data_IF_479473906115
#
_entry.id   IF_479473906115
#
_cell.length_a   1.000
_cell.length_b   1.000
_cell.length_c   1.000
_cell.angle_alpha   90.00
_cell.angle_beta   90.00
_cell.angle_gamma   90.00
#
_symmetry.space_group_name_H-M   'P 1'
#
loop_
_entity.id
_entity.type
_entity.pdbx_description
1 polymer ?
#
# COMPACT_ATOMS: atom_id res chain seq x y z
N UNK A 1 19.34 14.26 -12.61
CA UNK A 1 19.69 12.64 -12.95
C UNK A 1 20.07 11.57 -11.85
N UNK A 2 20.35 12.40 -10.87
CA UNK A 2 20.63 11.25 -9.18
C UNK A 2 19.28 11.21 -8.39
N UNK A 3 17.84 12.33 -8.54
CA UNK A 3 16.72 11.52 -8.53
C UNK A 3 16.03 10.48 -9.12
N UNK A 4 15.81 10.71 -10.79
CA UNK A 4 15.87 9.60 -11.47
C UNK A 4 16.11 8.34 -11.66
N UNK A 5 17.59 8.39 -10.91
CA UNK A 5 17.88 6.91 -10.86
C UNK A 5 18.06 6.05 -9.57
N UNK A 6 16.92 6.85 -8.81
CA UNK A 6 16.50 6.29 -7.59
C UNK A 6 15.57 5.51 -7.46
N UNK A 7 14.55 6.06 -8.38
CA UNK A 7 13.07 5.67 -8.55
C UNK A 7 13.08 4.26 -9.34
N UNK A 8 14.09 3.83 -9.87
CA UNK A 8 14.20 2.75 -10.89
C UNK A 8 14.86 1.41 -10.10
N UNK A 9 15.13 1.06 -9.08
CA UNK A 9 15.99 0.80 -8.53
C UNK A 9 15.76 -1.22 -7.88
N UNK A 10 15.15 -1.82 -8.86
CA UNK A 10 14.82 -3.39 -8.40
C UNK A 10 16.17 -3.78 -7.87
N UNK A 11 16.12 -4.21 -6.74
CA UNK A 11 17.58 -5.06 -6.14
C UNK A 11 19.16 -5.27 -5.88
N UNK A 12 19.41 -4.07 -6.93
CA UNK A 12 20.70 -4.12 -7.01
C UNK A 12 21.39 -3.29 -6.32
N UNK A 13 22.20 -3.82 -5.49
CA UNK A 13 23.05 -3.72 -4.23
C UNK A 13 23.11 -1.99 -3.71
N UNK A 14 23.45 -2.02 -2.72
CA UNK A 14 23.80 -0.61 -1.57
C UNK A 14 23.64 0.89 -2.64
N UNK A 15 22.95 1.20 -2.51
CA UNK A 15 22.64 2.91 -2.72
C UNK A 15 23.88 3.16 -2.54
N UNK A 16 25.26 3.38 -3.06
CA UNK A 16 26.93 3.62 -2.92
C UNK A 16 26.62 4.79 -3.87
N UNK A 17 26.61 6.42 -3.82
CA UNK A 17 26.64 7.44 -4.53
C UNK A 17 27.97 7.39 -5.17
N UNK A 18 27.78 8.04 -6.63
CA UNK A 18 28.78 7.27 -7.46
C UNK A 18 30.21 8.09 -6.84
N UNK A 19 31.22 7.41 -6.69
CA UNK A 19 32.05 7.75 -5.87
C UNK A 19 33.66 7.88 -6.81
N UNK A 20 33.11 9.19 -6.98
CA UNK A 20 33.56 9.48 -8.52
C UNK A 20 35.12 10.69 -8.37
N UNK A 21 35.26 10.15 -6.84
CA UNK A 21 36.67 10.75 -6.38
C UNK A 21 36.51 12.09 -5.96
N UNK A 22 35.65 12.90 -6.51
CA UNK A 22 35.60 14.55 -6.60
C UNK A 22 34.53 14.48 -5.83
N UNK A 23 34.59 15.51 -4.70
CA UNK A 23 33.87 15.90 -3.70
C UNK A 23 33.81 16.64 -2.62
N UNK A 24 33.65 17.74 -1.84
CA UNK A 24 33.98 17.64 -0.46
C UNK A 24 33.87 16.88 0.22
N UNK A 25 34.41 16.65 1.18
CA UNK A 25 33.97 16.19 2.84
C UNK A 25 32.59 16.50 2.95
N UNK A 26 31.96 17.77 3.23
CA UNK A 26 30.51 18.17 3.47
C UNK A 26 29.55 17.71 2.13
N UNK A 27 30.13 17.55 0.81
CA UNK A 27 29.48 16.65 -0.51
C UNK A 27 28.74 15.20 0.07
N UNK A 28 29.69 14.67 0.38
CA UNK A 28 30.23 12.85 0.95
C UNK A 28 28.98 13.00 2.24
N UNK A 29 29.26 13.85 3.26
CA UNK A 29 28.42 13.81 4.70
C UNK A 29 26.65 14.24 4.34
N UNK A 30 26.77 14.83 3.46
CA UNK A 30 25.05 14.81 2.99
C UNK A 30 24.65 14.10 2.27
N UNK A 31 25.17 13.14 0.87
CA UNK A 31 24.94 11.94 0.66
C UNK A 31 24.89 10.89 1.09
N UNK A 32 25.99 10.63 2.25
CA UNK A 32 25.59 9.96 3.18
C UNK A 32 24.37 9.78 4.21
N UNK A 33 23.88 10.78 4.24
CA UNK A 33 22.58 11.24 5.14
C UNK A 33 21.44 10.78 4.31
N UNK A 34 21.61 10.95 3.05
CA UNK A 34 20.22 10.87 2.34
C UNK A 34 20.66 9.49 1.97
N UNK A 35 21.11 8.89 1.83
CA UNK A 35 21.83 7.30 1.84
C UNK A 35 20.85 6.53 2.88
N UNK A 36 20.95 7.18 3.93
CA UNK A 36 20.57 6.39 4.91
C UNK A 36 19.28 7.08 5.01
N UNK A 37 18.60 7.92 4.81
CA UNK A 37 17.35 8.18 4.72
C UNK A 37 16.82 7.14 4.12
N UNK A 38 17.23 6.89 2.73
CA UNK A 38 16.20 5.80 1.91
C UNK A 38 16.58 4.74 2.53
N UNK A 39 17.54 4.47 3.04
CA UNK A 39 17.70 2.69 4.15
C UNK A 39 16.94 2.56 4.86
N UNK A 40 16.49 4.04 5.93
CA UNK A 40 15.28 3.24 7.23
C UNK A 40 13.83 3.52 6.52
N UNK A 41 13.21 4.19 5.24
CA UNK A 41 12.16 4.10 4.75
C UNK A 41 12.19 3.16 4.04
N UNK A 42 12.87 2.62 3.48
CA UNK A 42 12.77 1.29 2.74
C UNK A 42 12.59 0.18 3.98
N UNK A 43 13.43 -0.03 4.95
CA UNK A 43 13.14 -0.63 5.97
C UNK A 43 12.04 -0.51 6.32
N UNK A 44 11.63 0.41 6.98
CA UNK A 44 10.27 0.21 7.31
C UNK A 44 9.11 -0.12 6.42
N UNK A 45 9.15 0.19 5.01
CA UNK A 45 8.20 -0.17 4.27
C UNK A 45 8.57 -1.60 4.04
N UNK A 46 9.54 -2.50 3.81
CA UNK A 46 9.63 -4.06 3.79
C UNK A 46 9.43 -4.65 4.75
N UNK A 47 9.45 -4.13 6.38
CA UNK A 47 8.82 -4.43 7.52
C UNK A 47 7.35 -4.26 7.11
N UNK A 48 6.99 -3.00 7.16
CA UNK A 48 5.14 -2.93 6.75
C UNK A 48 4.46 -3.97 5.62
N UNK A 49 4.95 -3.97 4.66
CA UNK A 49 4.90 -5.15 3.84
C UNK A 49 5.16 -6.20 3.83
N UNK A 50 6.09 -6.97 4.79
CA UNK A 50 6.18 -7.68 5.41
C UNK A 50 4.98 -8.24 6.68
N UNK A 51 4.49 -7.50 7.12
CA UNK A 51 3.02 -7.61 8.21
C UNK A 51 3.61 -7.35 9.33
N UNK A 52 5.06 -7.12 9.60
CA UNK A 52 5.61 -6.77 11.04
C UNK A 52 5.23 -5.27 10.91
N UNK A 53 4.42 -4.77 11.54
CA UNK A 53 3.65 -3.53 12.04
C UNK A 53 4.26 -2.76 12.89
N UNK A 54 4.71 -3.62 14.17
CA UNK A 54 5.53 -3.03 15.18
C UNK A 54 6.62 -2.69 14.28
N UNK A 55 7.53 -3.73 14.09
CA UNK A 55 8.94 -2.72 13.55
C UNK A 55 9.15 -1.85 12.86
N UNK A 56 7.79 -2.09 11.98
CA UNK A 56 8.03 -1.06 11.15
C UNK A 56 7.92 0.66 11.67
N UNK A 57 6.55 0.67 12.56
CA UNK A 57 6.30 1.67 13.37
C UNK A 57 7.13 2.04 13.74
N UNK A 58 8.44 1.79 14.97
CA UNK A 58 9.05 2.10 15.75
C UNK A 58 10.33 2.49 14.85
N UNK A 59 10.38 1.62 13.58
CA UNK A 59 11.72 2.14 12.34
C UNK A 59 11.30 3.83 12.28
N UNK A 60 9.81 4.07 11.74
CA UNK A 60 9.31 5.52 11.71
C UNK A 60 9.42 6.49 12.39
N UNK A 61 8.88 5.75 13.67
CA UNK A 61 9.17 7.23 15.11
C UNK A 61 10.73 7.60 15.14
N UNK A 62 11.53 6.32 15.31
CA UNK A 62 12.88 6.95 15.02
C UNK A 62 12.98 7.84 14.20
N UNK A 63 12.94 7.43 12.17
CA UNK A 63 13.09 8.28 11.42
C UNK A 63 12.26 9.58 11.56
N UNK A 64 11.14 9.77 12.06
CA UNK A 64 10.83 11.10 12.15
C UNK A 64 11.31 12.00 13.20
N UNK A 65 11.80 11.42 14.27
CA UNK A 65 12.85 12.25 15.28
C UNK A 65 13.93 12.69 14.62
N UNK A 66 14.75 11.81 13.94
CA UNK A 66 15.93 12.08 13.17
C UNK A 66 15.50 13.28 11.95
N UNK A 67 14.44 13.16 10.98
CA UNK A 67 13.95 14.23 10.07
C UNK A 67 13.85 15.79 11.21
N UNK A 68 12.96 15.82 12.50
CA UNK A 68 12.68 16.98 12.81
C UNK A 68 14.00 17.61 13.24
N UNK A 69 15.28 16.59 13.64
CA UNK A 69 16.27 17.08 14.38
C UNK A 69 17.43 17.30 13.03
N UNK A 70 16.71 17.15 11.77
CA UNK A 70 17.75 17.92 10.51
C UNK A 70 16.58 19.18 10.03
N UNK A 71 15.65 19.45 11.05
CA UNK A 71 14.75 20.32 9.98
C UNK A 71 14.33 19.83 8.85
N UNK A 72 14.07 18.90 7.96
CA UNK A 72 13.66 18.19 6.78
C UNK A 72 12.17 18.18 6.80
N UNK A 73 11.79 19.21 5.95
CA UNK A 73 10.19 19.38 6.35
C UNK A 73 9.27 18.11 5.18
N UNK A 74 10.18 18.21 4.34
CA UNK A 74 9.86 16.72 3.23
C UNK A 74 9.63 15.80 3.94
N UNK A 75 10.71 14.91 4.44
CA UNK A 75 11.21 14.27 5.10
C UNK A 75 10.28 13.57 6.47
N UNK A 76 9.90 14.77 6.86
CA UNK A 76 8.72 14.97 8.12
C UNK A 76 7.37 14.19 7.31
N UNK A 77 7.35 15.18 6.29
CA UNK A 77 5.94 14.79 5.91
C UNK A 77 5.91 13.16 5.41
N UNK A 78 6.64 12.97 4.57
CA UNK A 78 6.91 11.56 4.17
C UNK A 78 6.30 10.52 5.19
N UNK A 79 7.66 10.87 6.51
CA UNK A 79 7.49 10.14 7.58
C UNK A 79 6.37 10.44 8.64
N UNK A 80 5.59 10.93 8.20
CA UNK A 80 4.14 10.97 9.05
C UNK A 80 3.08 10.95 8.07
N UNK A 81 3.20 10.60 7.01
CA UNK A 81 2.10 9.93 6.29
C UNK A 81 2.56 8.39 5.97
N UNK A 82 3.38 7.64 6.37
CA UNK A 82 4.03 6.16 6.61
C UNK A 82 3.51 5.93 8.15
N UNK A 83 3.93 6.50 8.62
CA UNK A 83 3.01 6.55 10.15
C UNK A 83 1.74 6.43 10.91
N UNK A 84 0.95 7.57 9.99
CA UNK A 84 -0.44 7.36 9.70
C UNK A 84 -0.86 6.15 8.62
N UNK A 85 -0.37 5.61 7.94
CA UNK A 85 -0.40 4.44 7.36
C UNK A 85 -0.63 3.01 8.59
N UNK A 86 0.96 3.24 9.01
CA UNK A 86 0.93 2.45 9.98
C UNK A 86 -0.12 2.21 11.46
N UNK A 87 -0.81 3.41 11.46
CA UNK A 87 -1.49 3.45 12.54
C UNK A 87 -3.04 2.73 11.52
N UNK A 88 -3.54 3.00 10.95
CA UNK A 88 -4.44 2.47 10.02
C UNK A 88 -4.50 0.90 9.93
N UNK A 89 -3.07 0.34 9.53
CA UNK A 89 -2.61 -1.25 9.79
C UNK A 89 -3.27 -1.66 11.35
N UNK A 90 -2.42 -0.95 12.01
CA UNK A 90 -2.42 -1.23 14.00
C UNK A 90 -4.31 -1.51 14.10
N UNK A 91 -5.07 -0.30 14.42
CA UNK A 91 -5.99 0.11 13.95
C UNK A 91 -7.25 -1.08 13.91
N UNK A 92 -7.11 -1.61 11.84
CA UNK A 92 -7.74 -2.63 11.64
C UNK A 92 -6.93 -4.00 12.08
N UNK A 93 -6.00 -4.43 12.12
CA UNK A 93 -5.58 -5.56 13.23
C UNK A 93 -5.91 -5.84 14.65
N UNK A 94 -6.55 -4.49 15.40
CA UNK A 94 -7.24 -4.93 16.80
C UNK A 94 -8.36 -4.93 16.34
N UNK A 95 -9.17 -4.51 15.53
CA UNK A 95 -10.24 -4.80 15.26
C UNK A 95 -10.35 -6.56 14.99
N UNK A 96 -9.78 -7.18 14.15
CA UNK A 96 -9.81 -8.60 13.57
C UNK A 96 -9.03 -9.32 14.40
N UNK A 97 -8.44 -8.86 15.18
CA UNK A 97 -7.89 -9.69 16.73
C UNK A 97 -8.57 -10.08 17.84
N UNK A 98 -9.45 -8.58 18.05
CA UNK A 98 -9.97 -8.27 19.54
C UNK A 98 -9.10 -7.62 20.39
N UNK A 99 -7.59 -7.30 20.22
CA UNK A 99 -6.52 -6.95 21.08
C UNK A 99 -7.16 -5.44 21.77
N UNK A 100 -6.91 -5.02 22.82
CA UNK A 100 -6.91 -3.86 23.05
C UNK A 100 -6.06 -3.03 23.07
N UNK A 101 -4.73 -3.17 23.14
CA UNK A 101 -3.20 -3.20 22.56
C UNK A 101 -2.49 -3.24 21.66
N UNK A 102 -1.81 -2.21 21.15
CA UNK A 102 -1.14 -2.80 19.81
C UNK A 102 0.21 -2.09 20.22
N UNK A 103 1.91 -2.55 20.16
CA UNK A 103 2.46 -1.65 20.91
C UNK A 103 2.89 -0.48 21.73
N UNK A 104 2.07 -1.01 22.75
CA UNK A 104 1.78 -0.25 24.07
C UNK A 104 0.98 0.92 23.67
N UNK A 105 0.06 1.08 22.50
CA UNK A 105 -1.04 2.09 22.31
C UNK A 105 -2.66 1.43 22.12
N UNK A 106 -2.99 1.92 22.81
CA UNK A 106 -4.80 1.66 22.62
C UNK A 106 -5.63 2.24 21.29
N UNK A 107 -6.58 1.47 21.21
CA UNK A 107 -7.36 2.07 19.86
C UNK A 107 -7.19 3.62 19.89
N UNK A 108 -7.61 4.57 21.05
CA UNK A 108 -8.31 5.65 21.07
C UNK A 108 -6.73 6.50 21.30
N UNK A 109 -5.74 6.06 21.75
CA UNK A 109 -4.11 6.55 21.05
C UNK A 109 -3.80 6.35 19.52
N UNK A 110 -4.04 5.11 18.80
CA UNK A 110 -3.68 5.01 17.39
C UNK A 110 -4.89 6.28 16.48
N UNK A 111 -6.13 6.40 17.21
CA UNK A 111 -6.72 7.24 16.39
C UNK A 111 -6.39 8.44 16.62
N UNK A 112 -5.84 9.26 17.69
CA UNK A 112 -5.46 10.31 18.07
C UNK A 112 -4.20 10.44 17.38
N UNK A 113 -3.06 9.54 17.36
CA UNK A 113 -1.78 9.72 16.74
C UNK A 113 -1.76 9.85 15.45
N UNK A 114 -2.72 9.17 14.93
CA UNK A 114 -2.77 8.85 13.54
C UNK A 114 -3.65 10.22 12.67
N UNK A 115 -4.57 10.59 13.26
CA UNK A 115 -4.83 11.77 12.78
C UNK A 115 -4.02 12.85 12.73
N UNK A 116 -3.30 12.94 14.06
CA UNK A 116 -2.05 13.84 14.26
C UNK A 116 -1.15 14.00 12.68
N UNK A 117 -1.06 12.76 12.82
CA UNK A 117 0.75 11.90 11.43
C UNK A 117 -0.30 12.38 10.38
N UNK A 118 -1.56 12.38 9.96
CA UNK A 118 -1.67 12.60 8.74
C UNK A 118 -1.98 14.47 8.12
N UNK A 119 -2.61 14.87 9.61
CA UNK A 119 -2.42 16.20 9.28
C UNK A 119 -1.39 16.81 9.30
N UNK A 120 0.00 16.39 9.70
CA UNK A 120 0.82 16.80 9.68
C UNK A 120 1.97 16.63 8.45
N UNK A 121 1.38 15.16 8.21
CA UNK A 121 2.19 14.84 6.75
C UNK A 121 1.39 15.63 5.57
N UNK A 122 -0.07 16.17 5.76
CA UNK A 122 -1.16 17.11 4.33
C UNK A 122 -0.71 18.64 4.62
N UNK A 123 -0.16 19.57 6.01
CA UNK A 123 0.40 20.17 6.06
C UNK A 123 1.36 20.85 5.76
N UNK A 124 2.87 20.15 5.81
CA UNK A 124 3.77 20.15 5.30
C UNK A 124 3.78 19.66 3.53
N UNK A 125 3.10 19.17 3.18
CA UNK A 125 2.88 18.98 1.54
C UNK A 125 2.12 19.72 0.74
N UNK A 126 0.96 20.55 1.36
CA UNK A 126 0.78 21.75 1.01
C UNK A 126 1.50 23.12 0.68
N UNK A 127 2.22 23.52 2.11
CA UNK A 127 3.44 24.35 2.24
C UNK A 127 4.50 24.18 1.06
N UNK A 128 4.83 23.00 1.25
CA UNK A 128 5.91 22.95 0.00
C UNK A 128 5.65 22.78 -1.35
N UNK A 129 4.38 22.06 -1.60
CA UNK A 129 3.32 22.36 -2.69
C UNK A 129 3.15 23.92 -3.51
N UNK A 130 2.73 24.33 -2.45
CA UNK A 130 2.63 26.67 -2.95
C UNK A 130 3.76 26.80 -3.12
N UNK A 131 4.71 26.74 -2.34
CA UNK A 131 6.20 27.11 -2.57
C UNK A 131 6.80 26.73 -3.78
N UNK A 132 6.72 25.36 -4.31
CA UNK A 132 7.29 24.68 -5.42
C UNK A 132 6.29 25.36 -6.68
N UNK A 133 5.34 25.29 -6.57
CA UNK A 133 4.31 25.94 -8.17
C UNK A 133 4.74 27.32 -8.02
N UNK A 134 4.97 28.15 -6.95
CA UNK A 134 4.79 29.43 -6.74
C UNK A 134 6.28 29.67 -7.36
N UNK A 135 7.62 28.94 -7.51
CA UNK A 135 9.04 29.27 -7.75
C UNK A 135 8.97 28.43 -9.25
N UNK A 136 8.18 27.19 -9.69
CA UNK A 136 8.15 26.51 -10.81
C UNK A 136 6.97 26.82 -11.98
N UNK A 137 6.02 27.31 -11.50
CA UNK A 137 4.88 26.60 -12.25
C UNK A 137 4.36 25.29 -12.21
N UNK A 138 3.63 24.88 -13.10
CA UNK A 138 3.20 23.50 -13.79
C UNK A 138 4.64 22.98 -14.39
N UNK A 139 5.24 22.00 -13.70
CA UNK A 139 6.54 21.26 -14.16
C UNK A 139 6.42 19.66 -14.00
N UNK A 140 6.99 18.73 -14.28
CA UNK A 140 6.66 17.38 -14.19
C UNK A 140 7.00 16.97 -12.53
N UNK A 141 7.67 18.02 -12.35
CA UNK A 141 8.16 17.85 -10.45
C UNK A 141 7.32 18.30 -9.73
N UNK A 142 6.14 19.29 -9.98
CA UNK A 142 5.59 20.13 -9.70
C UNK A 142 4.41 18.66 -9.56
N UNK A 143 3.73 18.60 -10.92
CA UNK A 143 2.74 17.23 -10.71
C UNK A 143 3.40 16.23 -10.09
N UNK A 144 4.18 15.90 -9.93
CA UNK A 144 4.61 14.10 -8.72
C UNK A 144 4.16 14.96 -7.32
N UNK A 145 5.18 15.93 -6.81
CA UNK A 145 4.33 16.59 -5.87
C UNK A 145 2.54 16.77 -5.61
N UNK A 146 2.09 17.29 -6.44
CA UNK A 146 0.83 16.94 -6.50
C UNK A 146 -0.03 15.71 -6.16
N UNK A 147 0.09 14.68 -6.99
CA UNK A 147 -0.10 13.46 -6.69
C UNK A 147 0.58 12.85 -5.52
N UNK A 148 1.60 13.04 -4.47
CA UNK A 148 1.93 12.87 -3.38
C UNK A 148 0.74 13.64 -2.54
N UNK A 149 0.60 14.42 -2.67
CA UNK A 149 -0.11 15.11 -1.78
C UNK A 149 -1.51 14.83 -1.99
N UNK A 150 -2.24 14.36 -3.48
CA UNK A 150 -3.05 13.18 -3.23
C UNK A 150 -3.04 11.90 -2.86
N UNK A 151 -2.00 11.48 -2.44
CA UNK A 151 -2.26 10.05 -1.61
C UNK A 151 -1.93 10.27 -0.11
N UNK A 152 -1.54 11.59 0.31
CA UNK A 152 -1.87 12.03 1.41
C UNK A 152 -3.48 12.04 2.15
N UNK A 153 -4.05 13.03 1.51
CA UNK A 153 -5.44 13.50 1.29
C UNK A 153 -6.05 12.27 1.55
N UNK A 154 -6.12 11.14 0.45
CA UNK A 154 -6.45 9.78 0.21
C UNK A 154 -6.32 8.65 1.24
N UNK A 155 -5.50 8.85 1.60
CA UNK A 155 -4.53 8.06 3.02
C UNK A 155 -5.63 8.19 3.92
N UNK A 156 -5.24 9.73 4.20
CA UNK A 156 -6.57 10.23 5.55
C UNK A 156 -8.00 10.35 5.56
N UNK A 157 -8.16 9.97 4.33
CA UNK A 157 -9.63 9.68 4.11
C UNK A 157 -10.34 8.44 4.85
N UNK A 158 -9.08 7.26 3.75
CA UNK A 158 -9.29 6.19 4.27
C UNK A 158 -9.22 5.54 5.95
N UNK A 159 -8.74 6.13 6.55
CA UNK A 159 -8.49 6.11 8.04
C UNK A 159 -9.53 7.31 8.60
N UNK A 160 -9.55 7.90 8.69
CA UNK A 160 -10.75 8.55 9.08
C UNK A 160 -12.27 7.90 9.06
N UNK A 161 -12.65 7.42 7.98
CA UNK A 161 -13.53 6.69 7.66
C UNK A 161 -13.46 5.07 8.13
N UNK A 162 -12.40 4.56 8.02
CA UNK A 162 -12.25 3.42 8.84
C UNK A 162 -12.81 3.38 10.33
N UNK A 163 -11.86 4.59 10.99
CA UNK A 163 -12.02 4.84 12.21
C UNK A 163 -13.32 5.58 13.11
N UNK A 164 -13.69 6.02 11.90
CA UNK A 164 -15.22 6.61 12.40
C UNK A 164 -15.98 6.31 14.08
N UNK A 165 -16.38 4.99 13.82
CA UNK A 165 -17.42 4.29 14.75
C UNK A 165 -16.76 4.56 16.17
N UNK A 166 -15.12 4.76 16.12
CA UNK A 166 -14.11 4.88 17.57
C UNK A 166 -13.71 5.83 17.90
N UNK A 167 -14.09 7.01 16.65
CA UNK A 167 -14.01 8.22 17.11
C UNK A 167 -14.28 9.34 18.14
N UNK A 168 -13.71 10.16 18.68
CA UNK A 168 -14.21 10.99 19.93
C UNK A 168 -15.13 12.04 18.99
N UNK A 169 -15.43 12.57 17.52
CA UNK A 169 -16.48 12.85 16.48
C UNK A 169 -16.72 12.38 15.36
N UNK A 170 -17.37 11.52 15.61
CA UNK A 170 -17.42 10.51 14.12
C UNK A 170 -18.52 11.28 13.09
N UNK A 171 -19.01 12.28 13.45
CA UNK A 171 -19.72 12.52 11.95
C UNK A 171 -18.26 14.11 11.88
N UNK A 172 -17.67 14.59 12.48
CA UNK A 172 -17.05 15.20 11.94
C UNK A 172 -15.56 14.28 10.87
N UNK A 173 -15.18 13.56 11.78
CA UNK A 173 -14.35 12.71 10.72
C UNK A 173 -14.81 11.70 9.55
N UNK A 174 -16.25 11.51 9.55
CA UNK A 174 -17.35 11.09 8.39
C UNK A 174 -16.78 12.56 7.22
N UNK A 175 -17.43 13.33 7.78
CA UNK A 175 -17.27 14.66 6.69
C UNK A 175 -15.83 15.13 6.29
N UNK A 176 -14.85 15.07 6.79
CA UNK A 176 -13.80 15.69 6.89
C UNK A 176 -12.79 14.27 5.88
N UNK A 177 -13.32 12.77 6.21
CA UNK A 177 -12.87 11.79 5.14
C UNK A 177 -13.37 11.74 3.71
N UNK A 178 -15.03 12.33 3.71
CA UNK A 178 -15.47 12.65 2.43
C UNK A 178 -14.88 13.74 1.54
N UNK A 179 -14.80 14.42 2.30
CA UNK A 179 -14.00 15.86 2.16
C UNK A 179 -12.32 15.67 1.25
N UNK A 180 -11.92 14.62 1.92
CA UNK A 180 -10.43 14.51 1.55
C UNK A 180 -10.67 13.74 0.16
N UNK A 181 -11.42 12.37 0.22
CA UNK A 181 -11.74 11.71 -1.01
C UNK A 181 -11.86 12.33 -2.44
N UNK A 182 -12.69 13.15 -2.32
CA UNK A 182 -13.01 14.41 -2.89
C UNK A 182 -11.82 15.63 -3.68
N UNK A 183 -11.15 15.93 -2.70
CA UNK A 183 -9.73 16.42 -2.81
C UNK A 183 -8.82 15.72 -3.31
N UNK A 184 -8.91 14.46 -3.26
CA UNK A 184 -7.97 13.45 -3.82
C UNK A 184 -8.41 13.03 -5.13
N UNK A 185 -9.33 13.07 -5.44
CA UNK A 185 -9.93 12.60 -6.92
C UNK A 185 -9.71 14.06 -7.76
N UNK A 186 -10.10 15.31 -7.28
CA UNK A 186 -10.07 16.14 -7.77
C UNK A 186 -8.06 16.10 -8.61
N UNK A 187 -8.07 16.25 -7.67
CA UNK A 187 -6.26 16.50 -8.29
C UNK A 187 -5.83 14.82 -9.13
N UNK A 188 -6.09 14.24 -8.69
CA UNK A 188 -5.63 12.89 -9.77
C UNK A 188 -6.40 13.52 -11.08
N UNK A 189 -7.64 13.75 -11.24
CA UNK A 189 -7.97 14.53 -12.29
C UNK A 189 -6.81 15.37 -13.02
N UNK A 190 -6.48 16.81 -12.22
CA UNK A 190 -5.81 17.68 -12.40
C UNK A 190 -4.59 17.19 -12.93
N UNK A 191 -4.10 16.67 -11.99
CA UNK A 191 -2.20 15.76 -12.52
C UNK A 191 -2.54 15.65 -14.24
N UNK A 192 -3.62 14.64 -14.29
CA UNK A 192 -3.20 13.96 -15.92
C UNK A 192 -3.85 15.22 -16.82
N UNK A 193 -4.93 16.04 -16.44
CA UNK A 193 -5.35 16.84 -17.25
C UNK A 193 -4.25 17.99 -17.70
N UNK A 194 -3.27 18.63 -16.44
CA UNK A 194 -1.89 19.57 -16.78
C UNK A 194 -0.63 18.60 -16.97
N UNK A 195 -0.83 17.12 -17.31
CA UNK A 195 0.40 16.46 -18.06
C UNK A 195 0.08 16.25 -19.55
N UNK A 196 -1.26 15.92 -19.99
CA UNK A 196 -1.37 16.47 -21.32
C UNK A 196 -1.18 17.34 -21.60
N UNK A 197 -1.61 18.35 -21.19
CA UNK A 197 -1.37 19.88 -21.81
C UNK A 197 -0.38 20.59 -21.86
N UNK A 198 0.80 19.96 -20.82
CA UNK A 198 2.22 20.76 -20.83
C UNK A 198 2.90 19.48 -21.94
N UNK A 199 2.50 18.13 -22.05
CA UNK A 199 3.18 17.39 -22.70
C UNK A 199 3.80 16.44 -22.19
N UNK A 200 3.89 16.20 -20.90
CA UNK A 200 4.43 15.40 -20.12
C UNK A 200 4.23 14.62 -20.40
N UNK A 201 5.46 12.95 -20.68
CA UNK A 201 4.77 11.67 -20.46
C UNK A 201 4.60 11.03 -19.02
N UNK A 202 3.10 11.40 -18.36
CA UNK A 202 3.31 10.22 -17.43
C UNK A 202 3.66 8.42 -17.87
N UNK A 203 4.24 8.65 -16.52
CA UNK A 203 4.02 6.68 -16.77
C UNK A 203 3.53 6.16 -16.19
N UNK A 204 2.50 5.60 -17.28
CA UNK A 204 1.85 4.74 -17.08
C UNK A 204 1.64 3.91 -16.40
N UNK A 205 2.86 2.99 -15.45
CA UNK A 205 3.19 2.38 -14.42
C UNK A 205 2.62 2.71 -13.29
N UNK A 206 3.21 3.88 -12.49
CA UNK A 206 2.66 4.82 -11.73
C UNK A 206 1.03 5.09 -11.88
N UNK A 207 0.87 5.67 -13.23
CA UNK A 207 -0.84 6.08 -12.72
C UNK A 207 -1.68 4.53 -12.76
N UNK A 208 -1.31 3.59 -13.20
CA UNK A 208 -2.22 2.52 -13.27
C UNK A 208 -1.96 2.06 -11.46
N UNK A 209 -0.87 1.55 -10.83
CA UNK A 209 -0.60 1.63 -9.59
C UNK A 209 -1.61 2.52 -8.47
N UNK A 210 -1.52 3.91 -8.98
CA UNK A 210 -2.40 4.69 -8.36
C UNK A 210 -3.52 4.35 -8.70
N UNK A 211 -4.32 4.31 -9.41
CA UNK A 211 -5.52 3.58 -9.74
C UNK A 211 -5.96 2.44 -9.03
N UNK A 212 -5.34 1.62 -9.16
CA UNK A 212 -5.07 0.06 -8.31
C UNK A 212 -5.38 0.46 -6.47
N UNK A 213 -4.73 1.29 -6.22
CA UNK A 213 -4.88 1.66 -4.65
C UNK A 213 -6.04 2.97 -4.75
N UNK A 214 -6.12 3.41 -5.04
CA UNK A 214 -7.28 4.03 -5.37
C UNK A 214 -8.62 3.35 -4.87
N UNK A 215 -8.52 2.11 -5.57
CA UNK A 215 -9.87 1.32 -5.98
C UNK A 215 -9.80 0.41 -5.06
N UNK A 216 -8.96 -0.03 -4.22
CA UNK A 216 -8.84 -1.03 -3.32
C UNK A 216 -8.84 -0.10 -1.77
N UNK A 217 -8.30 1.01 -1.86
CA UNK A 217 -8.96 1.94 -0.53
C UNK A 217 -10.84 2.18 -0.62
N UNK A 218 -11.17 2.18 -2.08
CA UNK A 218 -12.85 2.73 -2.27
C UNK A 218 -13.20 1.15 -1.90
N UNK A 219 -12.93 -0.33 -2.13
CA UNK A 219 -13.92 -0.97 -1.99
C UNK A 219 -13.68 -1.45 -0.56
N UNK A 220 -12.52 -1.37 0.17
CA UNK A 220 -12.66 -1.34 1.72
C UNK A 220 -13.85 -0.36 2.50
N UNK A 221 -13.76 0.46 1.93
CA UNK A 221 -14.97 1.41 2.37
C UNK A 221 -16.67 0.62 2.10
N UNK A 222 -16.58 -0.23 0.99
CA UNK A 222 -17.86 -0.44 0.25
C UNK A 222 -17.91 -1.83 1.60
N UNK A 223 -16.89 -2.45 1.80
CA UNK A 223 -16.72 -3.36 2.39
C UNK A 223 -17.57 -3.46 4.10
N UNK A 224 -17.19 -1.85 4.43
CA UNK A 224 -17.58 -1.25 5.26
C UNK A 224 -19.38 -0.74 5.21
N UNK A 225 -19.61 -1.11 4.34
CA UNK A 225 -21.10 -0.51 4.58
C UNK A 225 -21.39 1.33 3.85
N UNK A 226 -20.50 1.44 3.44
CA UNK A 226 -20.35 2.96 2.84
C UNK A 226 -21.31 2.78 1.20
N UNK A 227 -21.99 3.95 1.01
CA UNK A 227 -22.35 3.91 -0.42
C UNK A 227 -21.30 3.92 -1.49
N UNK A 228 -21.59 3.14 -2.67
CA UNK A 228 -20.45 3.54 -3.65
C UNK A 228 -21.27 4.73 -4.47
N UNK A 229 -20.57 5.80 -4.11
CA UNK A 229 -20.23 7.33 -4.27
C UNK A 229 -19.21 7.56 -5.22
N UNK A 230 -18.39 6.42 -5.42
CA UNK A 230 -16.79 7.03 -6.12
C UNK A 230 -17.17 6.35 -7.64
N UNK A 231 -18.06 5.31 -8.10
CA UNK A 231 -18.38 4.61 -9.35
C UNK A 231 -17.52 3.34 -9.47
N UNK A 232 -17.17 3.02 -8.27
CA UNK A 232 -15.81 1.57 -8.12
C UNK A 232 -16.50 1.14 -9.41
N UNK A 233 -17.67 0.96 -10.63
CA UNK A 233 -17.37 -0.14 -11.69
C UNK A 233 -16.94 0.31 -12.42
N UNK A 234 -17.02 2.22 -12.58
CA UNK A 234 -16.23 3.17 -13.88
C UNK A 234 -14.90 3.03 -13.93
N UNK A 235 -14.04 2.80 -12.21
CA UNK A 235 -13.01 3.49 -12.02
C UNK A 235 -12.16 1.97 -12.48
N UNK A 236 -13.03 0.26 -12.64
CA UNK A 236 -12.79 -0.73 -12.99
C UNK A 236 -12.44 -0.73 -14.71
N UNK A 237 -13.68 -0.29 -14.50
CA UNK A 237 -14.05 0.00 -16.54
C UNK A 237 -12.82 0.54 -17.33
N UNK A 238 -12.40 1.53 -16.30
CA UNK A 238 -11.85 2.75 -16.98
C UNK A 238 -9.93 2.12 -16.45
N UNK A 239 -9.64 1.54 -15.40
CA UNK A 239 -8.75 0.57 -15.58
C UNK A 239 -8.49 -0.66 -16.57
N UNK A 240 -9.23 -1.73 -16.79
CA UNK A 240 -9.21 -2.63 -17.40
C UNK A 240 -9.32 -2.11 -19.26
N UNK A 241 -9.66 -0.51 -19.87
CA UNK A 241 -9.98 -0.41 -20.67
C UNK A 241 -7.89 0.54 -21.01
N UNK A 242 -7.27 1.13 -19.85
CA UNK A 242 -6.22 1.48 -19.97
C UNK A 242 -5.46 0.51 -20.05
N UNK A 243 -5.39 -1.09 -19.45
CA UNK A 243 -4.44 -2.03 -19.47
C UNK A 243 -4.80 -2.84 -21.26
N UNK A 244 -5.94 -2.38 -22.05
CA UNK A 244 -6.32 -2.81 -23.37
C UNK A 244 -5.52 -2.41 -24.16
N UNK A 245 -5.40 -0.72 -23.81
CA UNK A 245 -4.65 -0.16 -24.47
C UNK A 245 -3.38 -0.50 -24.54
N UNK A 246 -2.75 -0.37 -23.71
CA UNK A 246 -0.93 -0.75 -23.30
C UNK A 246 -0.94 -2.33 -23.92
N UNK A 247 -1.75 -3.51 -23.48
CA UNK A 247 -1.68 -4.93 -24.24
C UNK A 247 -1.82 -4.71 -25.81
N UNK A 248 -1.60 -3.61 -26.95
CA UNK A 248 -1.92 -3.33 -28.10
C UNK A 248 0.28 -2.95 -28.24
N UNK A 249 0.59 -2.41 -27.42
CA UNK A 249 1.77 -2.37 -27.12
C UNK A 249 3.05 -3.68 -26.24
N UNK A 250 3.47 -4.29 -26.48
CA UNK A 250 4.20 -5.31 -25.84
C UNK A 250 5.62 -4.40 -25.11
N UNK A 251 5.43 -3.13 -25.54
CA UNK A 251 7.33 -2.48 -24.88
C UNK A 251 6.29 -1.57 -23.93
N UNK A 252 5.19 -1.39 -23.61
CA UNK A 252 4.48 -0.52 -22.59
C UNK A 252 4.92 -0.12 -21.43
N UNK A 253 5.47 0.65 -20.67
CA UNK A 253 6.04 0.82 -19.63
C UNK A 253 5.25 0.70 -18.56
N UNK A 254 3.83 0.03 -18.62
CA UNK A 254 3.17 -0.63 -17.76
C UNK A 254 3.65 -2.19 -17.59
N UNK A 255 4.30 -2.94 -17.95
CA UNK A 255 4.88 -4.19 -18.36
C UNK A 255 6.33 -4.90 -17.97
N UNK A 256 6.78 -3.42 -17.55
CA UNK A 256 8.39 -3.87 -17.13
C UNK A 256 8.76 -4.37 -15.68
N UNK A 257 7.91 -4.51 -15.20
CA UNK A 257 8.12 -4.64 -13.94
C UNK A 257 6.71 -6.20 -13.54
N UNK A 258 5.84 -5.63 -14.72
CA UNK A 258 5.00 -7.05 -14.21
C UNK A 258 4.31 -7.60 -15.51
N UNK A 259 4.00 -9.07 -15.35
CA UNK A 259 3.99 -9.36 -17.21
C UNK A 259 2.40 -8.91 -17.32
N UNK A 260 1.56 -9.08 -18.41
CA UNK A 260 0.57 -8.23 -18.85
C UNK A 260 -0.27 -9.63 -18.02
N UNK A 261 -0.26 -10.98 -17.70
CA UNK A 261 -1.41 -11.29 -17.15
C UNK A 261 -1.14 -11.16 -16.07
N UNK A 262 -0.02 -11.09 -15.75
CA UNK A 262 -0.19 -10.43 -13.92
C UNK A 262 -0.74 -9.03 -13.69
N UNK A 263 -0.86 -8.17 -14.72
CA UNK A 263 -1.61 -7.30 -14.69
C UNK A 263 -3.21 -7.08 -14.45
N UNK A 264 -3.77 -8.26 -15.54
CA UNK A 264 -4.46 -8.94 -15.42
C UNK A 264 -5.30 -8.97 -13.93
N UNK A 265 -4.55 -9.74 -13.77
CA UNK A 265 -4.77 -11.04 -11.82
C UNK A 265 -5.22 -9.61 -11.21
N UNK A 266 -4.24 -8.59 -10.97
CA UNK A 266 -4.96 -7.57 -10.14
C UNK A 266 -5.68 -7.13 -9.90
N UNK A 267 -6.17 -6.66 -11.70
CA UNK A 267 -7.34 -6.19 -11.79
C UNK A 267 -8.67 -6.91 -11.72
N UNK A 268 -8.51 -8.38 -11.74
CA UNK A 268 -9.59 -9.59 -11.62
C UNK A 268 -9.69 -9.59 -10.10
N UNK A 269 -8.43 -9.76 -9.47
CA UNK A 269 -8.38 -10.13 -7.80
C UNK A 269 -9.79 -8.59 -7.64
N UNK A 270 -9.73 -7.20 -7.92
CA UNK A 270 -10.88 -5.99 -8.01
C UNK A 270 -12.11 -6.68 -7.82
N UNK A 271 -11.66 -6.71 -9.26
CA UNK A 271 -13.36 -7.05 -9.66
C UNK A 271 -14.12 -8.39 -9.48
N UNK A 272 -13.26 -9.32 -8.85
CA UNK A 272 -13.84 -10.18 -7.82
C UNK A 272 -14.67 -9.41 -6.65
N UNK A 273 -13.71 -8.76 -5.57
CA UNK A 273 -13.90 -8.08 -4.88
C UNK A 273 -15.26 -7.13 -4.72
N UNK A 274 -15.12 -6.58 -5.64
CA UNK A 274 -16.61 -5.70 -6.16
C UNK A 274 -17.86 -6.59 -6.38
N UNK A 275 -17.57 -7.56 -7.38
CA UNK A 275 -19.14 -8.27 -7.61
C UNK A 275 -19.58 -9.18 -6.29
N UNK A 276 -18.31 -9.59 -5.35
CA UNK A 276 -18.51 -10.21 -4.45
C UNK A 276 -19.88 -8.97 -2.90
N UNK A 277 -18.84 -7.90 -3.00
CA UNK A 277 -19.41 -6.84 -2.44
C UNK A 277 -21.09 -6.62 -2.87
N UNK A 278 -21.80 -6.04 -3.90
CA UNK A 278 -22.53 -5.95 -4.63
C UNK A 278 -23.53 -7.52 -5.01
N UNK A 279 -22.83 -8.53 -4.09
CA UNK A 279 -23.79 -10.02 -4.12
C UNK A 279 -23.86 -10.41 -5.72
N UNK A 280 -23.01 -9.77 -6.85
CA UNK A 280 -22.99 -10.37 -8.45
C UNK A 280 -21.79 -12.17 -8.08
N UNK A 281 -22.20 -12.80 -7.16
CA UNK A 281 -21.53 -14.03 -7.16
C UNK A 281 -21.40 -14.99 -8.50
N UNK A 282 -21.99 -14.72 -9.60
CA UNK A 282 -22.28 -15.40 -10.26
C UNK A 282 -20.78 -15.17 -11.14
N UNK A 283 -20.65 -13.97 -11.03
CA UNK A 283 -19.98 -12.89 -11.81
C UNK A 283 -18.43 -12.85 -11.70
N UNK A 284 -18.23 -12.75 -9.98
CA UNK A 284 -17.33 -13.08 -9.46
C UNK A 284 -16.39 -14.63 -9.79
N UNK A 285 -17.54 -15.35 -9.74
CA UNK A 285 -16.70 -16.88 -9.81
C UNK A 285 -16.22 -17.02 -11.79
N UNK A 286 -17.09 -16.69 -12.32
CA UNK A 286 -16.67 -16.67 -13.45
C UNK A 286 -15.08 -15.68 -14.21
N UNK A 287 -14.99 -14.80 -13.28
CA UNK A 287 -13.78 -14.07 -12.79
C UNK A 287 -12.91 -14.91 -12.84
N UNK A 288 -12.80 -15.84 -11.17
CA UNK A 288 -12.20 -16.68 -10.89
C UNK A 288 -11.76 -17.90 -12.09
N UNK A 289 -13.28 -18.35 -12.37
CA UNK A 289 -12.64 -19.81 -13.45
C UNK A 289 -11.76 -19.00 -14.82
N UNK A 290 -11.58 -18.33 -14.92
CA UNK A 290 -11.12 -17.07 -15.79
C UNK A 290 -9.75 -17.70 -15.54
N UNK A 291 -9.10 -17.05 -14.37
CA UNK A 291 -7.97 -16.58 -13.97
C UNK A 291 -7.25 -18.43 -13.78
N UNK A 292 -7.92 -19.09 -13.55
CA UNK A 292 -7.47 -20.21 -13.32
C UNK A 292 -6.86 -21.19 -14.71
N UNK A 293 -7.79 -20.89 -15.31
CA UNK A 293 -7.85 -20.96 -17.09
C UNK A 293 -6.97 -20.59 -18.06
N UNK A 294 -6.30 -19.35 -18.18
CA UNK A 294 -5.57 -18.43 -18.29
C UNK A 294 -4.44 -18.33 -18.35
N UNK A 295 -4.05 -18.59 -17.13
CA UNK A 295 -3.15 -18.08 -16.05
C UNK A 295 -1.96 -19.30 -16.12
N UNK A 296 -0.56 -19.33 -16.46
CA UNK A 296 0.59 -20.15 -16.15
C UNK A 296 0.68 -19.38 -14.95
N UNK A 297 0.88 -18.69 -14.30
CA UNK A 297 1.07 -18.34 -12.66
C UNK A 297 0.35 -17.13 -12.00
N UNK A 298 -0.14 -17.78 -11.19
CA UNK A 298 -1.35 -16.55 -10.66
C UNK A 298 -1.04 -16.22 -9.18
N UNK A 299 -0.63 -14.77 -8.88
CA UNK A 299 -0.66 -14.03 -7.87
C UNK A 299 -1.36 -14.75 -6.65
N UNK A 300 -0.67 -15.50 -5.80
CA UNK A 300 -1.38 -16.18 -4.31
C UNK A 300 -2.57 -15.44 -3.69
N UNK A 301 -2.66 -13.91 -3.63
CA UNK A 301 -3.58 -13.27 -3.23
C UNK A 301 -4.97 -13.15 -4.55
N UNK A 302 -4.49 -13.03 -5.40
CA UNK A 302 -5.47 -13.33 -6.92
C UNK A 302 -5.58 -14.58 -6.78
N UNK A 303 -5.68 -15.31 -6.63
CA UNK A 303 -5.46 -17.04 -6.71
C UNK A 303 -6.50 -17.07 -5.35
N UNK A 304 -6.35 -16.63 -4.18
CA UNK A 304 -7.08 -16.47 -2.87
C UNK A 304 -8.60 -16.09 -3.02
N UNK A 305 -8.61 -14.85 -3.93
CA UNK A 305 -9.74 -14.57 -4.22
C UNK A 305 -10.36 -14.97 -5.58
N UNK A 306 -10.13 -15.64 -6.41
CA UNK A 306 -10.65 -16.52 -7.20
C UNK A 306 -11.57 -17.53 -6.08
N UNK A 307 -10.48 -18.35 -5.58
CA UNK A 307 -11.06 -19.67 -4.55
C UNK A 307 -12.60 -18.86 -3.63
N UNK A 308 -12.39 -17.74 -3.38
CA UNK A 308 -13.23 -17.75 -2.35
C UNK A 308 -14.47 -17.08 -3.03
N UNK A 309 -14.58 -16.90 -4.46
CA UNK A 309 -15.42 -16.65 -5.14
C UNK A 309 -16.09 -17.84 -5.59
N UNK A 310 -15.54 -19.16 -6.06
CA UNK A 310 -15.99 -20.12 -6.10
C UNK A 310 -16.56 -20.98 -4.92
N UNK A 311 -16.19 -20.83 -3.39
CA UNK A 311 -16.70 -21.01 -2.70
C UNK A 311 -18.23 -20.64 -2.23
N UNK A 312 -18.25 -19.32 -2.40
CA UNK A 312 -19.72 -18.54 -2.36
C UNK A 312 -20.47 -18.79 -3.38
N UNK A 313 -19.81 -19.38 -4.59
CA UNK A 313 -20.99 -19.64 -5.54
C UNK A 313 -21.14 -21.05 -5.57
N UNK A 314 -20.59 -22.10 -4.83
CA UNK A 314 -20.94 -23.13 -4.53
C UNK A 314 -21.74 -23.28 -3.84
N UNK A 315 -21.81 -22.16 -2.45
CA UNK A 315 -22.98 -22.20 -1.36
C UNK A 315 -24.04 -21.77 -1.76
N UNK A 316 -23.94 -20.72 -2.65
CA UNK A 316 -25.54 -19.93 -3.22
C UNK A 316 -26.37 -21.32 -3.84
N UNK A 317 -25.69 -21.93 -4.75
CA UNK A 317 -26.08 -22.98 -5.62
C UNK A 317 -26.30 -24.42 -4.95
N UNK A 318 -26.15 -24.14 -4.00
CA UNK A 318 -26.76 -25.23 -2.71
C UNK A 318 -27.80 -25.31 -2.75
N UNK A 319 -28.43 -24.18 -2.53
CA UNK A 319 -29.65 -24.16 -2.26
C UNK A 319 -30.53 -24.89 -3.52
N UNK A 320 -29.66 -24.93 -4.99
CA UNK A 320 -30.42 -25.26 -6.14
C UNK A 320 -30.02 -26.78 -6.37
N UNK A 321 -29.19 -27.41 -5.83
CA UNK A 321 -28.75 -28.99 -5.36
C UNK A 321 -28.10 -29.22 -6.80
N UNK A 322 -27.41 -27.83 -7.31
CA UNK A 322 -26.40 -28.15 -8.76
C UNK A 322 -25.02 -28.94 -8.38
N UNK A 323 -24.28 -28.85 -7.33
CA UNK A 323 -23.40 -29.08 -7.11
C UNK A 323 -23.09 -30.73 -6.16
N UNK A 324 -21.99 -31.35 -6.64
CA UNK A 324 -21.89 -32.62 -6.02
C UNK A 324 -21.27 -32.26 -4.41
N UNK A 325 -21.46 -33.08 -3.42
CA UNK A 325 -20.69 -33.34 -1.83
C UNK A 325 -19.54 -33.15 -2.19
N UNK A 326 -18.31 -33.83 -3.05
CA UNK A 326 -17.44 -34.05 -3.57
C UNK A 326 -16.83 -32.61 -4.08
N UNK A 327 -17.16 -32.21 -5.28
CA UNK A 327 -16.87 -30.71 -5.98
C UNK A 327 -16.56 -29.73 -4.96
N UNK A 328 -17.99 -29.36 -4.11
CA UNK A 328 -17.88 -28.61 -2.90
C UNK A 328 -16.33 -29.00 -1.55
N UNK A 329 -16.30 -30.18 -1.50
CA UNK A 329 -15.14 -30.33 -0.56
C UNK A 329 -13.92 -30.47 -0.78
N UNK A 330 -13.80 -30.94 -2.07
CA UNK A 330 -12.37 -30.05 -3.40
C UNK A 330 -12.28 -28.72 -3.00
N UNK A 331 -12.96 -27.98 -3.65
CA UNK A 331 -12.97 -26.22 -3.42
C UNK A 331 -12.36 -26.01 -2.30
N UNK A 332 -13.70 -26.26 -1.24
CA UNK A 332 -13.17 -26.26 0.10
C UNK A 332 -11.80 -26.57 0.80
N UNK A 333 -11.01 -27.36 0.56
CA UNK A 333 -9.67 -28.19 0.38
C UNK A 333 -8.87 -27.42 -0.26
N UNK A 334 -8.59 -27.20 -1.56
CA UNK A 334 -7.99 -26.42 -2.27
C UNK A 334 -8.12 -24.75 -1.55
N UNK A 335 -9.24 -24.42 -0.96
CA UNK A 335 -8.63 -22.65 -0.03
C UNK A 335 -8.14 -23.13 1.26
N UNK A 336 -8.55 -24.22 1.42
CA UNK A 336 -7.34 -24.52 2.74
C UNK A 336 -5.60 -24.61 2.66
N UNK A 337 -5.56 -25.40 1.22
CA UNK A 337 -4.44 -25.40 1.01
C UNK A 337 -3.65 -24.25 0.26
N UNK A 338 -4.48 -23.33 -0.41
CA UNK A 338 -3.85 -22.00 -0.72
C UNK A 338 -3.35 -21.01 0.49
N UNK A 339 -4.87 -20.97 1.45
CA UNK A 339 -4.38 -19.91 2.80
C UNK A 339 -3.29 -20.51 3.18
N UNK A 340 -3.14 -21.64 3.20
CA UNK A 340 -1.56 -22.37 3.95
C UNK A 340 -0.27 -22.55 3.68
N UNK A 341 -0.14 -22.43 2.37
CA UNK A 341 0.78 -21.83 1.28
C UNK A 341 1.19 -20.66 1.11
N UNK A 342 0.03 -19.40 1.58
CA UNK A 342 0.12 -18.02 1.89
C UNK A 342 0.88 -17.48 2.84
N UNK A 343 0.27 -18.37 3.78
CA UNK A 343 1.41 -18.17 5.29
C UNK A 343 2.49 -18.58 5.47
N UNK A 344 2.65 -20.02 5.03
CA UNK A 344 3.78 -20.17 5.13
C UNK A 344 4.75 -19.42 3.92
N UNK A 345 4.32 -18.72 2.50
CA UNK A 345 5.17 -17.68 2.17
C UNK A 345 5.69 -16.67 3.00
N UNK A 346 4.41 -16.15 3.75
CA UNK A 346 4.58 -14.83 4.53
C UNK A 346 5.85 -15.52 6.03
N UNK A 347 5.94 -16.70 6.63
CA UNK A 347 6.81 -16.63 7.16
C UNK A 347 8.14 -16.58 7.02
N UNK A 348 8.35 -17.22 5.94
CA UNK A 348 9.41 -17.48 4.97
C UNK A 348 9.92 -16.21 4.61
N UNK A 349 9.70 -15.20 4.14
CA UNK A 349 9.80 -13.80 3.77
C UNK A 349 9.91 -12.91 5.06
N UNK A 350 9.15 -13.10 6.28
CA UNK A 350 9.36 -12.33 7.25
C UNK A 350 10.94 -13.24 8.22
N UNK A 351 11.17 -14.32 7.89
CA UNK A 351 12.32 -14.91 8.20
C UNK A 351 14.30 -14.36 7.69
N UNK A 352 13.60 -14.03 5.91
CA UNK A 352 14.51 -13.90 5.21
C UNK A 352 14.65 -12.56 4.87
N UNK A 353 13.68 -11.78 5.78
CA UNK A 353 14.37 -10.46 6.34
C UNK A 353 14.89 -10.11 7.16
N UNK A 354 14.70 -11.28 8.31
CA UNK A 354 15.34 -11.27 9.58
C UNK A 354 16.70 -11.68 9.26
N UNK A 355 17.07 -12.74 8.51
CA UNK A 355 18.57 -13.28 8.06
C UNK A 355 19.33 -12.19 7.20
N UNK A 356 18.50 -11.11 6.54
CA UNK A 356 19.42 -10.13 5.55
C UNK A 356 19.77 -8.60 6.88
N UNK A 357 18.76 -8.49 7.63
CA UNK A 357 19.46 -7.65 8.42
C UNK A 357 20.36 -8.02 9.60
N UNK A 358 20.55 -9.32 9.78
CA UNK A 358 21.60 -10.03 10.68
C UNK A 358 22.96 -10.22 10.10
N UNK A 359 22.80 -10.11 8.63
CA UNK A 359 23.94 -9.82 7.51
C UNK A 359 24.49 -8.32 7.47
N UNK A 360 23.44 -7.34 7.59
CA UNK A 360 24.11 -5.93 7.47
C UNK A 360 24.58 -5.75 8.77
N UNK A 361 23.92 -5.88 10.02
CA UNK A 361 24.34 -6.01 11.43
C UNK A 361 26.12 -6.07 11.29
N UNK A 362 25.69 -7.55 11.35
CA UNK A 362 27.40 -8.35 11.33
C UNK A 362 28.70 -7.46 10.31
N UNK A 363 28.14 -6.69 9.78
CA UNK A 363 29.00 -6.25 8.55
C UNK A 363 29.47 -4.65 9.03
N UNK A 364 28.78 -4.36 9.99
CA UNK A 364 29.21 -3.60 10.68
C UNK A 364 29.23 -3.10 12.33
N UNK A 365 31.01 -4.13 12.61
CA UNK A 365 31.45 -4.00 14.00
C UNK A 365 31.29 -2.53 14.68
N UNK A 366 30.17 -2.07 15.05
CA UNK A 366 30.09 -0.98 16.01
C UNK A 366 29.30 -1.47 17.54
N UNK A 367 29.81 -1.19 18.36
CA UNK A 367 29.72 -1.93 19.59
C UNK A 367 28.47 -1.22 20.69
N UNK A 368 27.27 -0.61 19.65
CA UNK A 368 26.22 -0.23 20.67
C UNK A 368 24.70 -0.30 19.99
N UNK A 369 24.45 -0.84 19.80
CA UNK A 369 22.81 -1.33 19.48
C UNK A 369 22.32 -2.37 20.10
N UNK A 370 21.66 -2.68 20.94
CA UNK A 370 20.82 -3.40 21.74
C UNK A 370 19.42 -3.35 21.48
N UNK A 371 18.67 -3.18 20.48
CA UNK A 371 17.22 -3.20 21.34
C UNK A 371 17.10 -4.99 21.18
N UNK A 372 16.70 -5.00 22.66
CA UNK A 372 15.75 -5.84 23.49
C UNK A 372 14.36 -6.11 22.70
N UNK A 373 14.02 -6.82 21.78
CA UNK A 373 13.03 -7.51 21.63
C UNK A 373 12.60 -9.17 21.86
N UNK A 374 12.67 -9.55 23.04
CA UNK A 374 11.91 -11.04 23.22
C UNK A 374 10.61 -10.47 23.20
N UNK A 375 9.98 -11.16 21.67
CA UNK A 375 8.42 -11.88 21.47
C UNK A 375 8.18 -13.14 21.77
N UNK A 376 6.99 -13.52 22.13
CA UNK A 376 6.65 -14.87 22.29
C UNK A 376 6.27 -15.44 21.64
N UNK A 377 6.36 -16.68 21.24
CA UNK A 377 6.51 -17.63 19.62
C UNK A 377 5.69 -17.98 19.59
N UNK A 378 4.20 -17.67 19.56
CA UNK A 378 3.18 -18.78 19.57
C UNK A 378 1.48 -18.07 19.07
N UNK A 379 1.80 -16.88 19.04
CA UNK A 379 0.71 -16.15 18.63
C UNK A 379 0.83 -15.17 17.61
N UNK A 380 1.95 -15.62 17.12
CA UNK A 380 2.51 -14.65 15.74
C UNK A 380 1.56 -14.93 14.14
N UNK A 381 0.99 -16.64 14.74
CA UNK A 381 0.70 -16.87 12.71
C UNK A 381 -0.55 -16.06 12.67
N UNK A 382 -1.85 -15.82 13.80
CA UNK A 382 -3.25 -15.38 13.23
C UNK A 382 -2.96 -13.48 13.95
N UNK A 383 -2.22 -13.24 14.31
CA UNK A 383 -1.82 -11.62 14.01
C UNK A 383 -1.03 -11.43 12.61
N UNK A 384 -0.90 -12.31 12.16
CA UNK A 384 0.15 -12.05 10.64
C UNK A 384 -1.27 -11.81 9.51
N UNK A 385 -2.05 -12.70 9.46
CA UNK A 385 -2.72 -12.92 8.73
C UNK A 385 -3.98 -11.67 8.69
N UNK A 386 -4.54 -11.37 9.85
CA UNK A 386 -5.10 -10.47 10.06
C UNK A 386 -4.75 -8.92 9.72
N UNK A 387 -3.34 -9.02 10.01
CA UNK A 387 -2.32 -7.78 9.93
C UNK A 387 -2.47 -7.30 8.22
N UNK A 388 -1.80 -8.92 7.23
CA UNK A 388 -1.32 -8.31 5.73
C UNK A 388 -3.11 -8.22 5.22
N UNK A 389 -4.19 -8.51 5.31
CA UNK A 389 -5.54 -8.30 5.20
C UNK A 389 -5.99 -7.04 4.58
N UNK A 390 -5.19 -6.15 5.98
CA UNK A 390 -5.77 -4.91 6.60
C UNK A 390 -4.22 -3.56 5.66
N UNK A 391 -3.49 -4.55 5.05
CA UNK A 391 -2.24 -4.27 4.34
C UNK A 391 -2.14 -4.21 2.57
N UNK A 392 -3.61 -4.64 2.15
CA UNK A 392 -3.47 -5.14 0.64
C UNK A 392 -3.65 -3.79 -0.31
N UNK A 393 -2.27 -3.23 0.00
CA UNK A 393 -2.17 -1.77 -0.77
C UNK A 393 -3.61 -0.96 -1.01
N UNK A 394 -4.29 -0.84 0.27
CA UNK A 394 -5.64 0.18 -0.18
C UNK A 394 -4.84 1.75 0.01
N UNK A 395 -4.21 2.10 0.37
CA UNK A 395 -3.47 3.06 0.69
C UNK A 395 -1.91 3.43 0.15
N UNK A 396 -1.18 4.34 0.34
CA UNK A 396 0.19 4.41 -0.22
C UNK A 396 1.43 4.66 0.63
N UNK A 397 2.31 3.89 0.81
CA UNK A 397 3.60 4.09 1.46
C UNK A 397 3.79 4.97 0.61
N UNK A 398 4.50 6.41 0.80
CA UNK A 398 5.56 6.94 0.43
C UNK A 398 7.20 6.55 0.45
N UNK A 399 8.05 6.75 -0.47
CA UNK A 399 9.22 6.70 -0.60
C UNK A 399 9.55 7.77 -0.91
N UNK A 400 11.08 7.72 -0.74
CA UNK A 400 11.98 9.20 -0.90
C UNK A 400 12.51 9.97 -1.94
#
# INVERSE_FOLDING_TARGET
KMIRSINRLENKEDFTPPNDGYGSSEVFAVNDTFSMLFKVVRFANTAFFSGDIEKAYWVLVDALRLFRKLKNDKAIGIASNNLGNCMLAMYRTMQATGESEMCGLSKADIISQGTAYFRDAIKLGEEAYDKFYEEQGWSGSCLVFMQHLSSRYFNRAIFLLTVKSNHKYPEEANRLGFQDLDIARNMDVEVVDQCLEVGFSVNKSDLFELMLNRLRGVLSLLEMDYPDEWGVEEQISNALRELHIALKNQSSDLFCDVSPAGRMQELDAELIRYARITNAIEMAAKVGIRMFMEDEYVFHHAELAAVKALVDYVALEENEKNFTSETKQAILNFQDEIENEFMDNIVRRMSDARKSEETMLCSRKSKHWKLQTESTRTEESHLSFSVRETCRGDFTMEIF
#
